data_IF_680761719352
#
_entry.id   IF_680761719352
#
_cell.length_a   1.000
_cell.length_b   1.000
_cell.length_c   1.000
_cell.angle_alpha   90.00
_cell.angle_beta   90.00
_cell.angle_gamma   90.00
#
_symmetry.space_group_name_H-M   'P 1'
#
loop_
_entity.id
_entity.type
_entity.pdbx_description
1 polymer ?
#
# COMPACT_ATOMS: atom_id res chain seq x y z
N UNK A 1 5.53 -4.38 17.15
CA UNK A 1 6.07 -2.76 17.14
C UNK A 1 7.11 -2.90 16.19
N UNK A 2 6.60 -2.23 15.18
CA UNK A 2 7.69 -2.55 14.00
C UNK A 2 7.09 -3.79 13.03
N UNK A 3 5.57 -3.54 12.89
CA UNK A 3 4.87 -4.52 11.59
C UNK A 3 5.47 -4.01 10.58
N UNK A 4 5.41 -5.07 9.97
CA UNK A 4 6.09 -5.15 8.24
C UNK A 4 4.79 -5.34 7.56
N UNK A 5 4.99 -4.69 6.34
CA UNK A 5 4.16 -5.59 5.12
C UNK A 5 2.34 -4.61 5.04
N UNK A 6 1.68 -4.27 4.21
CA UNK A 6 0.65 -4.17 3.40
C UNK A 6 -0.10 -5.22 3.25
N UNK A 7 -1.70 -4.80 3.99
CA UNK A 7 -2.83 -5.61 4.03
C UNK A 7 -3.68 -4.82 3.20
N UNK A 8 -4.13 -5.54 2.27
CA UNK A 8 -5.32 -5.19 1.22
C UNK A 8 -6.53 -5.70 1.81
N UNK A 9 -7.55 -5.25 1.95
CA UNK A 9 -9.06 -5.55 2.25
C UNK A 9 -10.00 -5.04 1.14
N UNK A 10 -11.06 -6.04 0.80
CA UNK A 10 -11.94 -5.77 -0.19
C UNK A 10 -13.44 -5.40 1.11
N UNK A 11 -13.91 -4.00 0.81
CA UNK A 11 -14.63 -3.46 1.98
C UNK A 11 -16.10 -3.16 0.71
N UNK A 12 -16.60 -3.78 0.18
CA UNK A 12 -17.78 -3.67 -0.52
C UNK A 12 -18.38 -4.07 0.46
N UNK A 13 -18.51 -4.99 1.57
CA UNK A 13 -19.46 -5.37 2.48
C UNK A 13 -18.98 -4.94 3.70
N UNK A 14 -19.15 -4.08 4.43
CA UNK A 14 -18.49 -3.48 5.49
C UNK A 14 -18.61 -4.61 6.54
N UNK A 15 -19.80 -5.43 7.01
CA UNK A 15 -20.22 -6.63 8.14
C UNK A 15 -19.21 -7.66 7.51
N UNK A 16 -18.76 -7.91 6.07
CA UNK A 16 -17.61 -9.06 6.09
C UNK A 16 -16.75 -9.03 5.48
N UNK A 17 -15.65 -8.03 5.78
CA UNK A 17 -14.51 -7.60 4.82
C UNK A 17 -13.52 -8.81 4.61
N UNK A 18 -13.17 -8.69 3.51
CA UNK A 18 -12.16 -10.10 3.15
C UNK A 18 -10.40 -9.72 2.54
N UNK A 19 -9.72 -10.10 3.02
CA UNK A 19 -8.38 -9.96 2.87
C UNK A 19 -8.25 -10.36 1.45
N UNK A 20 -7.65 -9.61 0.62
CA UNK A 20 -7.32 -9.85 -0.59
C UNK A 20 -6.03 -9.73 -1.28
N UNK A 21 -5.89 -9.01 -0.16
CA UNK A 21 -3.98 -9.36 -0.63
C UNK A 21 -3.21 -9.32 0.82
N UNK A 22 -1.57 -9.40 0.73
CA UNK A 22 -1.18 -9.42 1.90
C UNK A 22 0.25 -9.53 1.37
N UNK A 23 1.14 -8.24 0.91
CA UNK A 23 2.27 -7.77 0.92
C UNK A 23 3.42 -7.84 1.88
N UNK A 24 4.26 -8.31 2.18
CA UNK A 24 5.45 -8.24 2.82
C UNK A 24 6.90 -7.90 2.30
N UNK A 25 7.92 -6.85 2.75
CA UNK A 25 9.19 -7.15 1.74
C UNK A 25 9.95 -7.04 3.26
N UNK A 26 10.77 -7.95 3.67
CA UNK A 26 11.25 -8.12 5.16
C UNK A 26 12.52 -6.53 4.81
N UNK A 27 12.83 -5.81 3.49
CA UNK A 27 13.52 -4.81 3.92
C UNK A 27 12.65 -3.32 4.27
N UNK A 28 11.60 -3.36 4.05
CA UNK A 28 10.78 -2.23 4.05
C UNK A 28 10.23 -2.22 5.38
N UNK A 29 10.55 -1.22 6.27
CA UNK A 29 10.27 -1.19 7.84
C UNK A 29 9.52 -0.21 8.22
N UNK A 30 8.57 0.26 9.12
CA UNK A 30 8.12 0.92 9.94
C UNK A 30 7.21 1.58 8.62
N UNK A 31 6.32 1.39 8.15
CA UNK A 31 5.28 2.21 7.40
C UNK A 31 4.80 3.22 8.36
N UNK A 32 5.19 4.16 7.72
CA UNK A 32 4.12 5.51 8.66
C UNK A 32 3.71 6.68 7.61
N UNK A 33 3.83 7.15 6.43
CA UNK A 33 3.74 7.88 5.48
C UNK A 33 2.97 7.14 3.95
N UNK A 34 1.38 7.39 4.04
CA UNK A 34 0.86 6.78 2.99
C UNK A 34 0.15 7.99 2.13
N UNK A 35 -0.02 7.74 0.63
CA UNK A 35 -0.41 8.62 -0.50
C UNK A 35 -1.05 7.64 -1.48
N UNK A 36 -2.54 7.41 -1.23
CA UNK A 36 -2.94 6.72 -2.76
C UNK A 36 -3.23 7.99 -3.56
N UNK A 37 -2.95 7.16 -5.11
CA UNK A 37 -2.82 8.32 -6.52
C UNK A 37 -3.73 7.18 -7.09
N UNK A 38 -4.95 7.85 -7.25
CA UNK A 38 -6.11 7.18 -8.24
C UNK A 38 -5.50 7.01 -9.38
N UNK A 39 -6.29 6.02 -10.94
CA UNK A 39 -5.60 5.82 -11.94
C UNK A 39 -6.09 7.08 -12.63
N UNK A 40 -6.81 8.06 -12.48
CA UNK A 40 -7.22 9.07 -13.02
C UNK A 40 -6.22 10.18 -12.85
N UNK A 41 -5.40 9.96 -11.82
CA UNK A 41 -3.77 11.60 -11.40
C UNK A 41 -2.89 10.91 -11.55
N UNK A 42 -2.58 9.28 -11.74
CA UNK A 42 -1.48 8.68 -12.00
C UNK A 42 -0.76 9.10 -13.00
N UNK A 43 0.70 9.23 -13.38
CA UNK A 43 1.89 9.55 -14.57
C UNK A 43 1.38 8.32 -15.59
N UNK A 44 1.27 7.02 -14.69
CA UNK A 44 1.28 5.75 -15.74
C UNK A 44 -0.68 5.41 -16.06
N UNK A 45 -0.99 5.60 -17.42
CA UNK A 45 -2.39 5.31 -17.75
C UNK A 45 -2.93 4.45 -17.43
N UNK A 46 -4.22 5.02 -16.73
CA UNK A 46 -5.12 3.75 -16.07
C UNK A 46 -4.31 2.96 -14.87
N UNK A 47 -3.35 3.24 -14.59
CA UNK A 47 -2.64 2.54 -13.18
C UNK A 47 -2.80 3.42 -11.90
N UNK A 48 -3.54 3.04 -10.76
CA UNK A 48 -3.57 3.41 -9.83
C UNK A 48 -1.75 3.03 -8.77
N UNK A 49 -1.50 4.62 -7.66
CA UNK A 49 -0.53 4.00 -7.06
C UNK A 49 -0.40 4.07 -5.93
N UNK A 50 0.56 3.11 -4.60
CA UNK A 50 0.00 3.56 -3.56
C UNK A 50 1.59 3.66 -3.47
N UNK A 51 1.97 5.11 -2.27
CA UNK A 51 3.14 5.24 -2.04
C UNK A 51 3.78 4.93 -0.78
N UNK A 52 4.13 4.71 -0.15
CA UNK A 52 4.39 4.59 1.58
C UNK A 52 5.99 5.12 1.64
N UNK A 53 5.80 5.30 2.38
CA UNK A 53 6.96 6.14 3.27
C UNK A 53 7.31 4.96 4.68
N UNK A 54 8.31 4.27 4.92
CA UNK A 54 9.37 3.67 6.11
C UNK A 54 9.95 4.10 6.78
N UNK A 55 9.93 4.49 7.67
CA UNK A 55 10.69 5.61 8.62
C UNK A 55 11.84 4.58 8.73
N UNK A 56 12.11 3.46 9.63
CA UNK A 56 13.41 2.61 9.84
C UNK A 56 14.04 2.20 8.91
N UNK A 57 13.17 1.99 7.45
CA UNK A 57 14.24 1.81 5.80
C UNK A 57 14.47 2.79 5.63
N UNK A 58 14.03 3.87 5.55
CA UNK A 58 14.20 5.05 5.52
C UNK A 58 13.61 5.30 4.01
N UNK A 59 12.68 4.85 3.52
CA UNK A 59 13.04 4.57 2.41
C UNK A 59 11.58 5.12 1.92
N UNK A 60 10.94 5.00 0.36
CA UNK A 60 10.16 5.42 -0.31
C UNK A 60 9.53 4.51 -1.18
N UNK A 61 8.78 3.63 -1.28
CA UNK A 61 8.52 2.55 -2.63
C UNK A 61 6.99 2.85 -3.31
N UNK A 62 7.40 2.57 -4.14
CA UNK A 62 5.77 3.46 -4.87
C UNK A 62 5.32 1.95 -5.42
N UNK A 63 4.24 1.56 -4.79
CA UNK A 63 3.73 0.25 -5.60
C UNK A 63 2.72 0.44 -6.74
N UNK A 64 2.25 -0.27 -7.90
CA UNK A 64 1.34 -0.15 -8.87
C UNK A 64 0.31 -1.40 -8.41
N UNK A 65 -1.08 -0.93 -8.26
CA UNK A 65 -2.21 -1.69 -7.76
C UNK A 65 -2.37 -2.34 -9.25
N UNK A 66 -2.88 -3.56 -9.77
CA UNK A 66 -3.72 -3.90 -10.61
C UNK A 66 -4.85 -4.80 -10.43
#
# INVERSE_FOLDING_TARGET
ERMTGIIVWDLKNPEKPLIIDYYLDPKDRGPEGILFISAQKSPFPRIPLLIVGYEYSKSIVIYSIQ
#
